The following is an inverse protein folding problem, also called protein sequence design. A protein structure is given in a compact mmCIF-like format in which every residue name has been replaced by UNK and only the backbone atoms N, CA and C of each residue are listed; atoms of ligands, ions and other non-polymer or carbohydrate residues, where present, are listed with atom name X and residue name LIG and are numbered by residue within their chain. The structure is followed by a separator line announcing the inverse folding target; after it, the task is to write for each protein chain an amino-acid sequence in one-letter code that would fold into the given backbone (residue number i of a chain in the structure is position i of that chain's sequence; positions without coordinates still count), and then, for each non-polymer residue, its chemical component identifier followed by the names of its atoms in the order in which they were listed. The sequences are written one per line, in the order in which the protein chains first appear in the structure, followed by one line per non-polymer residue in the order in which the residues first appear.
data_IF_539975406372
#
_entry.id   IF_539975406372
#
_cell.length_a   1.000
_cell.length_b   1.000
_cell.length_c   1.000
_cell.angle_alpha   90.00
_cell.angle_beta   90.00
_cell.angle_gamma   90.00
#
_symmetry.space_group_name_H-M   'P 1'
#
loop_
_entity.id
_entity.type
_entity.pdbx_description
1 polymer ?
#
# COMPACT_ATOMS: atom_id res chain seq x y z
N UNK A 1 -6.57 16.15 22.28
CA UNK A 1 -6.87 15.53 21.03
C UNK A 1 -6.84 13.85 21.54
N UNK A 2 -7.73 13.11 20.73
CA UNK A 2 -7.52 11.59 20.97
C UNK A 2 -6.49 11.14 19.50
N UNK A 3 -5.66 11.29 19.85
CA UNK A 3 -4.73 9.72 19.16
C UNK A 3 -5.54 8.49 18.57
N UNK A 4 -6.03 9.18 17.26
CA UNK A 4 -7.64 7.83 16.53
C UNK A 4 -6.27 6.69 15.88
N UNK A 5 -5.53 6.30 16.84
CA UNK A 5 -4.39 4.69 17.09
C UNK A 5 -4.98 3.67 16.36
N UNK A 6 -6.31 3.34 15.95
CA UNK A 6 -6.86 2.01 15.33
C UNK A 6 -5.97 2.51 13.48
N UNK A 7 -6.91 4.05 13.08
CA UNK A 7 -6.51 4.32 11.70
C UNK A 7 -4.81 4.41 11.28
N UNK A 8 -4.05 4.44 12.39
CA UNK A 8 -2.82 4.98 12.22
C UNK A 8 -2.16 3.03 12.27
N UNK A 9 -2.67 2.41 13.13
CA UNK A 9 -2.06 1.10 12.57
C UNK A 9 -2.68 0.43 11.69
N UNK A 10 -3.57 0.94 11.23
CA UNK A 10 -4.70 -0.14 10.01
C UNK A 10 -3.76 0.49 8.79
N UNK A 11 -3.23 1.54 8.73
CA UNK A 11 -2.86 2.61 7.86
C UNK A 11 -1.19 1.95 7.62
N UNK A 12 -0.79 1.92 8.96
CA UNK A 12 0.91 1.27 9.25
C UNK A 12 0.89 -0.04 8.37
N UNK A 13 -0.04 -0.71 9.08
CA UNK A 13 0.13 -2.74 8.27
C UNK A 13 -0.10 -2.33 6.92
N UNK A 14 -1.08 -1.71 6.05
CA UNK A 14 -1.58 -1.50 4.79
C UNK A 14 -0.34 -1.19 4.09
N UNK A 15 0.82 -0.53 4.49
CA UNK A 15 1.93 0.58 3.77
C UNK A 15 2.94 -0.61 3.74
N UNK A 16 2.90 -1.07 5.11
CA UNK A 16 3.51 -2.56 4.97
C UNK A 16 3.54 -3.54 4.09
N UNK A 17 2.19 -4.03 3.83
CA UNK A 17 1.88 -5.01 3.21
C UNK A 17 2.01 -4.36 1.59
N UNK A 18 1.57 -2.74 0.75
CA UNK A 18 2.17 -2.30 -0.36
C UNK A 18 3.39 -2.84 -0.86
N UNK A 19 4.53 -2.27 0.51
CA UNK A 19 5.73 -2.32 0.15
C UNK A 19 6.43 -3.91 -0.33
N UNK A 20 5.72 -4.83 0.89
CA UNK A 20 5.88 -6.18 0.56
C UNK A 20 5.54 -6.96 -0.81
N UNK A 21 4.40 -6.36 -1.31
CA UNK A 21 3.76 -6.65 -2.85
C UNK A 21 4.30 -6.18 -3.81
N UNK A 22 4.57 -4.74 -3.51
CA UNK A 22 5.37 -4.80 -4.56
C UNK A 22 7.02 -4.75 -4.88
N UNK A 23 7.12 -5.13 -3.66
CA UNK A 23 8.62 -6.10 -4.20
C UNK A 23 8.65 -7.10 -4.62
N UNK A 24 7.69 -8.16 -4.20
CA UNK A 24 7.91 -9.59 -4.57
C UNK A 24 7.73 -9.41 -6.67
N UNK A 25 6.55 -8.08 -6.43
CA UNK A 25 5.98 -8.27 -8.21
C UNK A 25 7.16 -7.75 -8.77
N UNK A 26 8.56 -6.44 -8.37
CA UNK A 26 9.07 -6.06 -8.58
C UNK A 26 10.66 -7.05 -8.81
N UNK A 27 10.49 -7.83 -7.86
CA UNK A 27 12.05 -8.88 -7.96
C UNK A 27 11.96 -9.74 -8.95
N UNK A 28 11.15 -9.96 -10.31
CA UNK A 28 11.31 -10.87 -11.28
C UNK A 28 11.63 -9.62 -12.41
N UNK A 29 12.24 -8.51 -12.13
CA UNK A 29 12.48 -7.94 -13.41
C UNK A 29 14.13 -7.88 -12.62
N UNK A 30 14.78 -8.14 -14.37
CA UNK A 30 15.93 -7.48 -14.19
C UNK A 30 16.53 -6.47 -13.83
N UNK A 31 18.36 -5.74 -13.44
CA UNK A 31 18.48 -4.96 -13.17
C UNK A 31 18.57 -3.54 -14.02
N UNK A 32 18.43 -4.40 -15.16
CA UNK A 32 18.56 -2.99 -16.38
C UNK A 32 16.73 -2.55 -16.17
N UNK A 33 15.88 -3.59 -16.42
CA UNK A 33 14.08 -3.23 -15.86
C UNK A 33 13.54 -2.30 -14.85
N UNK A 34 14.77 -2.75 -13.72
CA UNK A 34 14.61 -1.98 -12.29
C UNK A 34 15.28 -0.59 -12.57
N UNK A 35 16.44 -0.45 -13.11
CA UNK A 35 17.29 1.11 -13.17
C UNK A 35 16.21 1.56 -14.60
N UNK A 36 15.95 1.13 -15.26
CA UNK A 36 14.72 2.07 -16.66
C UNK A 36 12.91 2.42 -15.91
N UNK A 37 13.21 2.04 -14.61
CA UNK A 37 11.74 2.73 -14.01
C UNK A 37 11.98 3.51 -12.31
N UNK A 38 13.77 3.61 -12.55
CA UNK A 38 14.04 4.49 -11.45
C UNK A 38 14.73 3.77 -10.44
N UNK A 39 14.75 2.67 -9.84
CA UNK A 39 14.33 1.80 -8.81
C UNK A 39 15.73 1.13 -8.79
N UNK A 40 16.82 1.30 -7.98
CA UNK A 40 18.01 -0.08 -7.57
C UNK A 40 17.41 -1.10 -7.12
N UNK A 41 18.11 -2.42 -7.11
CA UNK A 41 18.06 -3.72 -6.86
C UNK A 41 18.31 -3.85 -5.32
N UNK A 42 19.15 -2.43 -4.52
CA UNK A 42 19.64 -2.27 -3.53
C UNK A 42 17.97 -1.80 -2.52
N UNK A 43 17.45 -0.40 -3.24
CA UNK A 43 15.98 0.47 -3.00
C UNK A 43 14.98 -0.78 -2.75
N UNK A 44 15.13 -1.56 -3.73
CA UNK A 44 14.26 -2.95 -3.56
C UNK A 44 14.42 -3.67 -2.53
N UNK A 45 15.82 -4.28 -1.66
CA UNK A 45 16.17 -4.89 -1.03
C UNK A 45 16.00 -4.38 0.44
N UNK A 46 15.96 -2.95 0.44
CA UNK A 46 15.66 -2.37 1.70
C UNK A 46 14.14 -1.72 1.66
N UNK A 47 13.15 -1.67 0.21
CA UNK A 47 11.64 -0.95 0.64
C UNK A 47 11.91 0.31 0.45
N UNK A 48 13.31 1.20 0.29
CA UNK A 48 13.41 2.28 -0.15
C UNK A 48 12.76 3.24 -1.52
N UNK A 49 12.71 2.31 -1.94
CA UNK A 49 11.57 2.99 -3.28
C UNK A 49 10.36 3.45 -2.97
N UNK A 50 9.50 3.03 -1.71
CA UNK A 50 7.92 3.61 -1.26
C UNK A 50 8.43 4.98 0.05
N UNK A 51 7.35 5.94 -0.74
CA UNK A 51 7.64 7.19 0.47
C UNK A 51 6.10 6.65 0.38
N UNK A 52 6.29 7.33 1.68
CA UNK A 52 4.25 7.30 1.96
C UNK A 52 4.16 8.95 2.10
N UNK A 53 5.10 9.46 2.14
CA UNK A 53 4.57 11.17 1.72
C UNK A 53 4.36 11.42 0.02
N UNK A 54 4.93 10.44 -0.42
CA UNK A 54 4.19 11.32 -1.91
C UNK A 54 3.54 10.38 -2.62
N UNK A 55 3.11 9.45 -1.72
CA UNK A 55 1.98 8.18 -2.13
C UNK A 55 0.33 9.47 -2.19
N UNK A 56 -0.06 9.73 -3.05
CA UNK A 56 -1.48 10.84 -2.97
C UNK A 56 -2.18 10.70 -2.17
N UNK A 57 -2.75 10.86 -1.13
CA UNK A 57 -3.76 10.49 -0.51
C UNK A 57 -4.91 10.37 -0.89
N UNK A 58 -5.41 9.55 -1.71
CA UNK A 58 -6.60 9.56 -2.42
C UNK A 58 -7.69 9.51 -1.28
N UNK A 59 -8.76 10.58 -1.44
CA UNK A 59 -9.93 11.10 -0.53
C UNK A 59 -10.61 10.16 0.14
N UNK A 60 -10.08 9.83 1.27
CA UNK A 60 -11.32 8.54 2.20
C UNK A 60 -12.61 9.27 2.19
N UNK A 61 -12.76 9.45 1.29
CA UNK A 61 -14.82 9.38 1.21
C UNK A 61 -15.25 8.37 2.43
N UNK A 62 -15.99 8.84 3.41
CA UNK A 62 -16.32 8.11 4.52
C UNK A 62 -16.93 6.79 3.81
N UNK A 63 -16.52 5.69 4.38
CA UNK A 63 -17.00 4.10 3.83
C UNK A 63 -18.46 4.47 4.32
N UNK A 64 -19.33 5.29 3.55
CA UNK A 64 -20.82 5.13 3.94
C UNK A 64 -21.20 4.20 3.82
N UNK A 65 -21.41 3.50 5.18
CA UNK A 65 -22.05 2.20 5.98
C UNK A 65 -22.22 1.31 4.29
N UNK A 66 -21.19 0.51 3.78
CA UNK A 66 -21.97 -0.56 3.44
C UNK A 66 -23.20 -1.37 3.81
N UNK A 67 -24.58 -1.18 3.51
CA UNK A 67 -25.34 -2.15 4.04
C UNK A 67 -25.34 -3.18 3.57
N UNK A 68 -24.99 -4.32 4.41
CA UNK A 68 -24.99 -5.46 4.49
C UNK A 68 -26.49 -6.07 3.83
N UNK A 69 -26.73 -6.20 2.11
CA UNK A 69 -27.75 -6.56 2.09
C UNK A 69 -27.92 -8.15 2.23
N UNK A 70 -28.63 -8.01 3.39
CA UNK A 70 -28.93 -9.58 3.71
C UNK A 70 -29.43 -10.31 2.56
N UNK A 71 -29.29 -11.19 2.18
CA UNK A 71 -28.92 -12.40 0.63
C UNK A 71 -30.57 -13.09 1.29
N UNK A 72 -31.52 -12.62 0.20
CA UNK A 72 -32.83 -13.46 0.35
C UNK A 72 -32.39 -14.28 -0.29
N UNK A 73 -32.60 -15.38 1.07
CA UNK A 73 -32.62 -16.91 0.03
C UNK A 73 -33.95 -16.74 -0.87
N UNK A 74 -33.75 -17.55 -2.00
CA UNK A 74 -35.05 -17.80 -2.64
C UNK A 74 -35.07 -19.68 -2.79
#
# INVERSE_FOLDING_TARGET
MTKNTFFDTVTAIFEKIAVARTRQALAFLSDKELEDIGITRTSLSTGDFYNYKEVTQLPTQKVVNVKTVKAKAA
#
